data_IF_294255771849
#
_entry.id   IF_294255771849
#
_cell.length_a   1.000
_cell.length_b   1.000
_cell.length_c   1.000
_cell.angle_alpha   90.00
_cell.angle_beta   90.00
_cell.angle_gamma   90.00
#
_symmetry.space_group_name_H-M   'P 1'
#
loop_
_entity.id
_entity.type
_entity.pdbx_description
1 polymer ?
#
# COMPACT_ATOMS: atom_id res chain seq x y z
N UNK A 1 32.82 22.23 29.61
CA UNK A 1 32.05 21.54 29.92
C UNK A 1 31.77 20.23 30.43
N UNK A 2 31.61 19.48 31.18
CA UNK A 2 32.19 18.34 31.35
C UNK A 2 31.07 17.34 31.22
N UNK A 3 30.57 16.62 30.06
CA UNK A 3 29.57 16.15 29.76
C UNK A 3 29.83 14.77 30.46
N UNK A 4 28.90 14.41 31.64
CA UNK A 4 28.66 12.94 32.07
C UNK A 4 29.07 11.60 30.97
N UNK A 5 30.39 10.97 31.42
CA UNK A 5 30.32 9.98 30.58
C UNK A 5 29.19 8.82 30.37
N UNK A 6 28.00 9.03 30.84
CA UNK A 6 26.90 8.35 30.20
C UNK A 6 25.64 8.58 29.47
N UNK A 7 26.20 9.95 29.04
CA UNK A 7 25.20 10.93 28.14
C UNK A 7 25.47 10.65 26.91
N UNK A 8 26.50 10.35 26.29
CA UNK A 8 27.15 9.48 25.50
C UNK A 8 26.03 8.31 24.48
N UNK A 9 26.44 7.11 25.57
CA UNK A 9 25.72 5.73 25.34
C UNK A 9 24.39 6.17 24.95
N UNK A 10 23.66 6.99 26.41
CA UNK A 10 22.07 7.32 26.71
C UNK A 10 21.49 8.15 25.10
N UNK A 11 22.28 9.32 24.35
CA UNK A 11 22.31 9.28 23.22
C UNK A 11 22.41 8.62 22.19
N UNK A 12 23.27 8.16 21.89
CA UNK A 12 23.68 6.84 20.78
C UNK A 12 22.25 5.67 20.86
N UNK A 13 21.88 5.30 22.64
CA UNK A 13 20.67 4.25 22.09
C UNK A 13 19.16 5.48 21.75
N UNK A 14 19.52 6.57 22.15
CA UNK A 14 17.91 7.29 22.02
C UNK A 14 18.09 7.90 20.25
N UNK A 15 18.80 7.92 19.66
CA UNK A 15 19.33 7.99 18.38
C UNK A 15 18.98 6.36 17.20
N UNK A 16 19.19 5.55 18.18
CA UNK A 16 19.04 4.26 17.59
C UNK A 16 17.43 4.03 17.55
N UNK A 17 16.59 4.60 18.30
CA UNK A 17 15.21 3.70 18.88
C UNK A 17 14.37 4.76 17.68
N UNK A 18 14.90 6.06 17.88
CA UNK A 18 14.20 6.90 17.29
C UNK A 18 14.25 7.23 15.22
N UNK A 19 15.55 6.70 15.43
CA UNK A 19 15.94 6.07 13.64
C UNK A 19 15.39 4.88 13.25
N UNK A 20 15.00 4.03 14.22
CA UNK A 20 14.56 2.67 13.97
C UNK A 20 12.50 2.78 13.83
N UNK A 21 12.32 3.58 14.64
CA UNK A 21 11.17 3.75 15.14
C UNK A 21 10.44 4.89 13.91
N UNK A 22 11.27 5.79 13.61
CA UNK A 22 10.92 7.03 12.55
C UNK A 22 11.00 6.11 11.37
N UNK A 23 11.59 5.18 10.61
CA UNK A 23 12.56 5.19 9.69
C UNK A 23 10.94 4.55 9.02
N UNK A 24 10.06 3.89 9.65
CA UNK A 24 8.59 3.12 9.73
C UNK A 24 7.83 4.05 8.71
N UNK A 25 7.88 5.16 9.57
CA UNK A 25 6.58 6.42 9.66
C UNK A 25 7.08 7.17 8.38
N UNK A 26 8.16 7.67 8.18
CA UNK A 26 9.19 7.92 6.89
C UNK A 26 9.40 7.40 5.52
N UNK A 27 8.87 5.71 5.77
CA UNK A 27 9.40 5.57 4.25
C UNK A 27 8.15 6.14 3.22
N UNK A 28 9.16 6.71 2.17
CA UNK A 28 8.71 6.65 1.19
C UNK A 28 7.30 5.68 0.24
N UNK A 29 6.45 6.49 -0.28
CA UNK A 29 6.05 5.51 -1.04
C UNK A 29 6.49 4.72 -2.25
N UNK A 30 6.55 3.85 -2.84
CA UNK A 30 7.48 3.20 -3.63
C UNK A 30 5.97 3.60 -5.09
N UNK A 31 4.91 3.43 -5.08
CA UNK A 31 4.19 3.93 -6.32
C UNK A 31 3.27 4.49 -6.00
N UNK A 32 2.63 5.58 -6.67
CA UNK A 32 1.36 6.72 -6.39
C UNK A 32 0.75 6.50 -7.53
N UNK A 33 -0.70 6.42 -7.62
CA UNK A 33 -1.09 6.99 -8.71
C UNK A 33 -2.78 7.48 -8.78
N UNK A 34 -3.07 8.34 -9.43
CA UNK A 34 -4.30 9.27 -9.17
C UNK A 34 -5.22 8.95 -10.28
N UNK A 35 -6.59 8.58 -10.01
CA UNK A 35 -7.34 7.83 -10.64
C UNK A 35 -8.39 8.87 -10.95
N UNK A 36 -8.83 9.87 -10.06
CA UNK A 36 -9.88 10.45 -9.89
C UNK A 36 -9.81 11.70 -9.04
N UNK A 37 -10.22 12.77 -9.03
CA UNK A 37 -10.33 13.80 -8.25
C UNK A 37 -11.90 14.37 -7.27
N UNK A 38 -11.93 14.05 -5.85
CA UNK A 38 -13.36 14.02 -5.41
C UNK A 38 -14.22 13.36 -4.85
N UNK A 39 -15.02 12.82 -4.49
CA UNK A 39 -16.01 12.42 -4.04
C UNK A 39 -16.68 12.60 -3.50
N UNK A 40 -18.31 11.92 -3.15
CA UNK A 40 -19.53 12.47 -2.28
C UNK A 40 -18.67 11.78 -0.91
N UNK A 41 -18.33 10.78 -0.73
CA UNK A 41 -17.62 9.72 0.48
C UNK A 41 -16.79 9.44 0.40
N UNK A 42 -15.21 10.13 0.56
CA UNK A 42 -13.98 9.76 0.27
C UNK A 42 -13.63 8.17 2.03
N UNK A 43 -13.13 7.70 1.84
CA UNK A 43 -12.44 6.47 2.75
C UNK A 43 -11.24 5.67 2.21
N UNK A 44 -10.45 5.64 3.06
CA UNK A 44 -8.79 4.63 2.64
C UNK A 44 -9.02 3.50 3.17
N UNK A 45 -9.04 2.43 2.60
CA UNK A 45 -8.73 1.28 2.88
C UNK A 45 -7.11 0.51 2.92
N UNK A 46 -6.56 0.00 3.62
CA UNK A 46 -5.11 -0.72 3.87
C UNK A 46 -5.12 -2.24 3.11
N UNK A 47 -4.69 -2.61 2.59
CA UNK A 47 -5.02 -3.96 2.77
C UNK A 47 -3.08 -4.51 2.15
N UNK A 48 -2.89 -5.94 3.03
CA UNK A 48 -1.67 -6.27 3.10
C UNK A 48 -1.91 -7.14 1.88
N UNK A 49 -1.05 -7.49 0.57
CA UNK A 49 -0.96 -7.65 -0.50
C UNK A 49 0.41 -8.73 -0.78
N UNK A 50 0.28 -10.09 -0.96
CA UNK A 50 0.91 -10.92 -0.90
C UNK A 50 1.28 -10.87 -2.61
N UNK A 51 2.36 -10.94 -3.05
CA UNK A 51 3.02 -10.64 -4.24
C UNK A 51 3.58 -9.30 -4.54
N UNK A 52 3.09 -8.22 -3.76
CA UNK A 52 3.05 -6.71 -4.08
C UNK A 52 4.82 -6.80 -3.48
N UNK A 53 5.95 -6.54 -4.02
CA UNK A 53 7.25 -6.63 -3.61
C UNK A 53 7.90 -5.57 -4.27
N UNK A 54 7.55 -4.56 -5.18
CA UNK A 54 8.72 -3.44 -5.70
C UNK A 54 8.01 -3.02 -6.71
N UNK A 55 7.77 -1.78 -7.01
CA UNK A 55 7.71 -0.94 -8.14
C UNK A 55 6.99 -1.59 -9.48
N UNK A 56 7.33 -2.36 -9.71
CA UNK A 56 6.94 -3.16 -11.10
C UNK A 56 5.81 -4.13 -10.90
N UNK A 57 5.42 -4.40 -9.58
CA UNK A 57 4.21 -5.52 -8.93
C UNK A 57 3.34 -4.50 -8.77
N UNK A 58 3.92 -2.94 -7.83
CA UNK A 58 2.75 -2.20 -7.64
C UNK A 58 1.91 -1.83 -8.55
N UNK A 59 2.82 -1.51 -9.87
CA UNK A 59 2.12 -0.98 -11.01
C UNK A 59 1.39 -2.00 -11.50
N UNK A 60 1.50 -3.01 -11.37
CA UNK A 60 0.93 -3.99 -11.60
C UNK A 60 -0.68 -4.23 -11.22
N UNK A 61 -0.57 -3.78 -9.83
CA UNK A 61 -1.96 -3.76 -8.75
C UNK A 61 -2.42 -2.45 -9.40
N UNK A 62 -1.66 -1.27 -9.10
CA UNK A 62 -2.37 -0.03 -10.28
C UNK A 62 -2.98 -0.51 -11.23
N UNK A 63 -2.70 -1.17 -12.37
CA UNK A 63 -3.27 -1.65 -13.28
C UNK A 63 -4.76 -2.15 -12.91
N UNK A 64 -5.09 -2.99 -11.85
CA UNK A 64 -6.01 -3.60 -11.48
C UNK A 64 -7.18 -2.40 -10.94
N UNK A 65 -7.04 -1.26 -11.14
CA UNK A 65 -7.99 -0.36 -10.92
C UNK A 65 -8.42 0.77 -11.35
N UNK A 66 -7.86 0.49 -12.67
CA UNK A 66 -7.85 1.18 -14.34
C UNK A 66 -9.84 1.22 -14.23
N UNK A 67 -10.41 0.25 -14.15
CA UNK A 67 -11.64 -0.01 -14.88
C UNK A 67 -12.65 -0.27 -13.47
N UNK A 68 -11.99 -0.07 -11.80
CA UNK A 68 -12.92 0.16 -11.13
C UNK A 68 -13.49 1.72 -11.05
N UNK A 69 -14.89 1.68 -10.83
CA UNK A 69 -15.29 3.04 -10.67
C UNK A 69 -15.18 3.54 -9.19
N UNK A 70 -14.92 4.82 -8.92
CA UNK A 70 -14.76 5.20 -7.33
C UNK A 70 -13.43 4.94 -6.85
N UNK A 71 -12.43 4.48 -7.27
CA UNK A 71 -11.13 4.62 -7.07
C UNK A 71 -10.48 6.03 -7.33
N UNK A 72 -9.73 6.73 -6.20
CA UNK A 72 -9.06 8.05 -6.45
C UNK A 72 -8.17 8.25 -6.61
N UNK A 73 -7.26 7.29 -5.59
CA UNK A 73 -6.05 7.16 -5.86
C UNK A 73 -5.17 5.59 -4.87
N UNK A 74 -4.32 5.21 -5.40
CA UNK A 74 -3.64 4.24 -4.70
C UNK A 74 -2.01 4.63 -4.71
N UNK A 75 -1.87 4.54 -3.67
CA UNK A 75 -0.41 3.97 -2.85
C UNK A 75 0.01 3.35 -2.62
N UNK A 76 1.23 2.61 -2.86
CA UNK A 76 2.18 0.99 -3.08
C UNK A 76 3.69 1.85 -1.71
N UNK A 77 3.48 0.45 -0.32
CA UNK A 77 4.76 0.44 0.21
C UNK A 77 5.18 -0.70 -0.08
N UNK A 78 5.95 -1.13 -1.14
CA UNK A 78 6.38 -2.37 -1.69
C UNK A 78 7.16 -3.26 -0.16
N UNK A 79 7.93 -2.26 0.40
CA UNK A 79 8.80 -2.80 1.61
C UNK A 79 7.95 -3.97 2.61
N UNK A 80 6.81 -3.18 2.51
CA UNK A 80 5.79 -3.73 4.17
C UNK A 80 4.77 -4.71 3.07
N UNK A 81 4.54 -4.79 1.95
CA UNK A 81 3.54 -5.24 0.87
C UNK A 81 2.09 -5.04 1.53
N UNK A 82 1.93 -3.59 1.46
CA UNK A 82 1.10 -2.62 2.03
C UNK A 82 0.47 -1.56 0.28
N UNK A 83 -0.70 -1.83 0.19
CA UNK A 83 -1.41 -1.08 -0.34
C UNK A 83 -2.36 -0.10 0.23
N UNK A 84 -2.41 1.05 0.04
CA UNK A 84 -3.57 1.98 0.32
C UNK A 84 -4.09 2.75 -0.80
N UNK A 85 -5.98 2.38 -0.93
CA UNK A 85 -6.31 2.72 -1.70
C UNK A 85 -7.52 3.96 -1.11
N UNK A 86 -7.67 5.17 -1.84
CA UNK A 86 -8.28 5.65 -1.06
C UNK A 86 -9.64 6.06 -2.43
N UNK A 87 -11.02 5.72 -2.05
CA UNK A 87 -12.29 5.74 -2.50
C UNK A 87 -13.00 6.46 -2.01
N UNK A 88 -14.43 6.28 -2.88
CA UNK A 88 -15.85 7.16 -3.01
C UNK A 88 -16.29 5.72 -2.11
N UNK A 89 -16.61 6.19 -1.36
CA UNK A 89 -17.49 4.99 -0.37
C UNK A 89 -19.13 4.67 -1.14
N UNK A 90 -19.51 5.93 -1.64
CA UNK A 90 -20.70 6.22 -2.33
C UNK A 90 -20.87 5.17 -3.71
N UNK A 91 -19.64 4.25 -4.46
CA UNK A 91 -19.59 4.03 -5.57
C UNK A 91 -19.25 2.84 -5.43
N UNK A 92 -18.30 2.66 -4.70
CA UNK A 92 -17.40 0.99 -4.23
C UNK A 92 -17.18 0.77 -3.13
N UNK A 93 -16.70 -0.44 -2.48
CA UNK A 93 -17.01 -0.71 -1.60
C UNK A 93 -15.25 -1.52 -1.11
N UNK A 94 -14.78 -1.59 0.21
CA UNK A 94 -13.67 -2.92 0.10
C UNK A 94 -13.31 -4.13 -0.38
N UNK A 95 -14.47 -4.38 -0.31
CA UNK A 95 -14.47 -6.11 -0.97
C UNK A 95 -14.25 -5.87 -2.35
N UNK A 96 -14.92 -5.09 -3.18
CA UNK A 96 -14.87 -4.87 -4.34
C UNK A 96 -13.02 -4.28 -5.46
N UNK A 97 -12.33 -3.88 -4.09
CA UNK A 97 -10.76 -3.16 -4.40
C UNK A 97 -10.46 -4.51 -4.36
N UNK A 98 -10.64 -5.29 -3.04
CA UNK A 98 -9.88 -6.68 -2.63
C UNK A 98 -10.11 -7.68 -3.82
N UNK A 99 -11.46 -7.43 -4.83
CA UNK A 99 -11.56 -8.55 -5.61
C UNK A 99 -10.89 -7.94 -6.79
N UNK A 100 -10.75 -6.64 -7.02
CA UNK A 100 -9.82 -6.11 -8.44
C UNK A 100 -8.63 -6.28 -7.75
N UNK A 101 -7.62 -6.41 -6.90
CA UNK A 101 -6.73 -6.82 -6.40
C UNK A 101 -6.51 -8.55 -7.23
N UNK A 102 -7.16 -9.17 -6.08
CA UNK A 102 -7.14 -10.77 -6.30
C UNK A 102 -7.68 -10.89 -7.92
N UNK A 103 -7.93 -9.74 -8.57
CA UNK A 103 -8.38 -10.55 -10.00
C UNK A 103 -7.06 -10.89 -11.03
N UNK A 104 -7.55 -11.40 -11.95
CA UNK A 104 -6.34 -11.95 -12.88
C UNK A 104 -5.77 -10.97 -13.41
N UNK A 105 -4.02 -11.13 -13.84
CA UNK A 105 -3.27 -10.04 -14.18
C UNK A 105 -3.62 -10.52 -16.12
N UNK A 106 -3.87 -9.47 -16.72
CA UNK A 106 -4.31 -9.53 -18.35
C UNK A 106 -2.83 -8.98 -18.58
N UNK A 107 -1.82 -9.56 -20.28
CA UNK A 107 -1.02 -9.42 -20.83
C UNK A 107 -2.43 -8.37 -22.18
N UNK A 108 -1.91 -7.25 -21.76
CA UNK A 108 -2.30 -5.69 -22.47
C UNK A 108 -2.33 -6.03 -24.35
N UNK A 109 -1.11 -6.66 -24.81
CA UNK A 109 -1.02 -6.99 -25.49
C UNK A 109 -2.08 -8.20 -26.56
N UNK A 110 -1.88 -9.55 -25.90
CA UNK A 110 -2.83 -10.07 -26.29
C UNK A 110 -4.44 -10.35 -25.87
N UNK A 111 -4.68 -9.64 -24.13
CA UNK A 111 -5.83 -10.02 -24.16
C UNK A 111 -5.93 -11.07 -23.07
N UNK A 112 -4.84 -12.12 -23.35
CA UNK A 112 -4.88 -12.96 -21.99
C UNK A 112 -4.48 -13.35 -21.02
N UNK A 113 -5.00 -14.15 -20.25
CA UNK A 113 -4.86 -14.25 -18.60
C UNK A 113 -4.00 -14.99 -18.59
N UNK A 114 -2.63 -14.36 -17.59
CA UNK A 114 -1.58 -14.86 -17.32
C UNK A 114 -1.66 -15.49 -16.11
N UNK A 115 -2.11 -14.90 -15.33
CA UNK A 115 -2.24 -16.02 -13.75
C UNK A 115 -2.53 -14.83 -12.53
N UNK A 116 -3.15 -15.47 -11.74
CA UNK A 116 -3.50 -14.74 -10.13
C UNK A 116 -1.92 -14.82 -9.77
N UNK A 117 -1.71 -13.04 -9.83
CA UNK A 117 -0.50 -12.91 -9.16
C UNK A 117 -0.61 -12.51 -7.56
N UNK A 118 -1.56 -11.81 -7.13
CA UNK A 118 -1.77 -10.98 -5.67
C UNK A 118 -2.70 -11.41 -5.32
N UNK A 119 -2.80 -11.62 -3.53
CA UNK A 119 -3.66 -12.02 -2.56
C UNK A 119 -3.33 -11.48 -1.70
N UNK A 120 -4.84 -10.84 -1.52
CA UNK A 120 -4.76 -9.86 0.04
C UNK A 120 -4.96 -10.99 1.28
N UNK A 121 -4.07 -10.77 1.99
CA UNK A 121 -3.73 -11.18 3.42
C UNK A 121 -4.11 -10.21 4.54
N UNK A 122 -4.69 -9.01 4.46
CA UNK A 122 -5.48 -8.17 5.56
C UNK A 122 -5.86 -7.28 5.13
N UNK A 123 -7.42 -6.83 5.39
CA UNK A 123 -7.78 -5.25 5.05
C UNK A 123 -7.90 -4.89 6.45
N UNK A 124 -7.50 -3.62 6.40
CA UNK A 124 -7.32 -2.59 7.68
C UNK A 124 -7.22 -3.29 8.82
N UNK A 125 -6.04 -3.92 8.72
CA UNK A 125 -5.39 -4.69 9.78
C UNK A 125 -6.46 -6.33 10.19
N UNK A 126 -7.49 -6.13 9.76
CA UNK A 126 -7.98 -7.47 10.12
C UNK A 126 -7.55 -8.59 9.01
N UNK A 127 -6.89 -10.15 9.29
CA UNK A 127 -6.21 -11.01 9.04
C UNK A 127 -7.61 -11.65 7.98
N UNK A 128 -7.49 -11.64 6.86
CA UNK A 128 -8.43 -12.66 6.08
C UNK A 128 -8.13 -13.92 5.88
N UNK A 129 -8.58 -15.52 6.32
CA UNK A 129 -8.23 -16.38 6.10
C UNK A 129 -9.28 -16.72 5.24
#
# INVERSE_FOLDING_TARGET
MRVSPWVVPVLVVLAAVLGMGGARFLAAPSFTRDYAAGGARVETVRFVVRGLKCVDTARQVAGQFADVPGVLRYVAYASRHEAQVTYDAAVTDPQALRAAIEGPVVDEASGRILFHQFEVRSMDGATIR
#
